data_IF_522459153116
#
_entry.id   IF_522459153116
#
_cell.length_a   1.000
_cell.length_b   1.000
_cell.length_c   1.000
_cell.angle_alpha   90.00
_cell.angle_beta   90.00
_cell.angle_gamma   90.00
#
_symmetry.space_group_name_H-M   'P 1'
#
loop_
_entity.id
_entity.type
_entity.pdbx_description
1 polymer ?
#
# COMPACT_ATOMS: atom_id res chain seq x y z
N UNK A 1 -16.22 -19.89 31.59
CA UNK A 1 -15.55 -19.25 31.28
C UNK A 1 -15.68 -19.11 29.64
N UNK A 2 -15.85 -18.13 28.99
CA UNK A 2 -16.23 -18.33 27.54
C UNK A 2 -15.52 -16.98 26.45
N UNK A 3 -14.87 -18.00 25.93
CA UNK A 3 -13.85 -17.21 24.69
C UNK A 3 -14.96 -16.68 23.88
N UNK A 4 -14.19 -14.80 23.57
CA UNK A 4 -14.49 -14.33 22.46
C UNK A 4 -13.93 -14.65 21.11
N UNK A 5 -14.82 -15.10 20.75
CA UNK A 5 -14.28 -15.38 19.06
C UNK A 5 -13.57 -14.00 18.40
N UNK A 6 -12.44 -13.78 18.04
CA UNK A 6 -11.88 -12.96 17.09
C UNK A 6 -12.45 -13.23 15.70
N UNK A 7 -12.93 -11.82 14.94
CA UNK A 7 -13.19 -11.96 13.59
C UNK A 7 -11.86 -11.59 12.73
N UNK A 8 -11.43 -12.38 12.25
CA UNK A 8 -10.40 -12.48 11.35
C UNK A 8 -11.01 -11.99 10.06
N UNK A 9 -10.92 -10.56 9.83
CA UNK A 9 -11.18 -9.90 8.70
C UNK A 9 -10.28 -10.64 7.43
N UNK A 10 -10.96 -11.59 6.53
CA UNK A 10 -9.95 -12.26 5.24
C UNK A 10 -9.64 -10.40 4.78
N UNK A 11 -7.98 -10.84 4.55
CA UNK A 11 -7.05 -10.11 3.31
C UNK A 11 -8.35 -10.14 2.30
N UNK A 12 -7.96 -8.94 1.54
CA UNK A 12 -8.11 -8.63 0.06
C UNK A 12 -7.54 -9.59 -0.64
N UNK A 13 -7.92 -11.03 -1.34
CA UNK A 13 -6.94 -11.94 -2.35
C UNK A 13 -7.42 -11.73 -3.60
N UNK A 14 -6.72 -10.84 -4.17
CA UNK A 14 -6.43 -10.88 -5.99
C UNK A 14 -5.59 -12.25 -6.00
N UNK A 15 -6.32 -13.20 -6.78
CA UNK A 15 -5.40 -14.89 -6.44
C UNK A 15 -4.88 -14.91 -8.13
N UNK A 16 -5.05 -13.63 -9.08
CA UNK A 16 -4.25 -13.69 -10.58
C UNK A 16 -2.84 -13.09 -9.45
N UNK A 17 -2.89 -12.00 -8.86
CA UNK A 17 -1.44 -11.29 -8.53
C UNK A 17 -0.98 -11.80 -7.04
N UNK A 18 0.33 -12.99 -7.70
CA UNK A 18 0.75 -13.43 -5.98
C UNK A 18 2.29 -12.45 -6.16
N UNK A 19 2.03 -11.89 -4.84
CA UNK A 19 2.44 -10.88 -3.98
C UNK A 19 3.74 -11.73 -3.65
N UNK A 20 4.55 -11.83 -3.55
CA UNK A 20 5.95 -12.10 -3.29
C UNK A 20 6.89 -11.35 -2.03
N UNK A 21 6.94 -10.47 -2.25
CA UNK A 21 7.37 -9.14 -0.83
C UNK A 21 6.27 -8.36 -0.53
N UNK A 22 6.14 -8.14 1.00
CA UNK A 22 5.16 -7.02 1.59
C UNK A 22 6.56 -6.06 2.23
N UNK A 23 6.32 -4.90 2.23
CA UNK A 23 6.93 -4.23 3.06
C UNK A 23 5.92 -2.98 3.68
N UNK A 24 6.09 -2.42 5.00
CA UNK A 24 5.25 -1.73 5.93
C UNK A 24 6.27 -0.36 6.17
N UNK A 25 5.76 0.98 5.76
CA UNK A 25 6.70 2.15 6.19
C UNK A 25 5.47 2.83 6.76
N UNK A 26 6.09 3.71 7.53
CA UNK A 26 5.12 4.67 8.13
C UNK A 26 5.59 6.01 7.92
N UNK A 27 4.96 6.76 7.00
CA UNK A 27 5.72 7.98 6.89
C UNK A 27 5.00 9.22 7.89
N UNK A 28 5.57 9.96 8.37
CA UNK A 28 5.16 11.16 9.24
C UNK A 28 4.87 12.87 7.79
N UNK A 29 3.90 12.90 7.40
CA UNK A 29 3.98 14.11 6.64
C UNK A 29 3.94 15.57 7.27
N UNK A 30 4.80 16.45 6.48
CA UNK A 30 5.06 17.87 7.68
C UNK A 30 3.81 18.74 8.52
N UNK A 31 2.69 17.95 7.80
CA UNK A 31 1.62 18.51 8.32
C UNK A 31 1.36 18.14 9.84
N UNK A 32 2.15 16.77 10.51
CA UNK A 32 1.77 15.85 11.34
C UNK A 32 1.01 14.82 10.94
N UNK A 33 0.56 14.40 9.88
CA UNK A 33 -0.02 13.19 9.67
C UNK A 33 0.82 12.02 9.34
N UNK A 34 0.09 11.00 10.65
CA UNK A 34 0.99 9.76 9.90
C UNK A 34 0.49 8.55 8.73
N UNK A 35 1.02 8.61 7.94
CA UNK A 35 0.55 7.12 7.38
C UNK A 35 1.07 6.01 7.46
N UNK A 36 0.49 4.90 7.65
CA UNK A 36 1.29 3.09 7.20
C UNK A 36 0.69 3.16 5.68
N UNK A 37 1.85 3.06 5.37
CA UNK A 37 2.18 2.22 3.27
C UNK A 37 2.05 0.70 3.35
N UNK A 38 1.63 0.50 3.39
CA UNK A 38 2.12 -1.03 2.68
C UNK A 38 2.54 -1.20 1.49
N UNK A 39 3.64 -1.43 1.20
CA UNK A 39 3.91 -1.99 -0.86
C UNK A 39 3.78 -3.11 -0.94
N UNK A 40 3.33 -3.88 -2.24
CA UNK A 40 2.99 -5.18 -2.69
C UNK A 40 4.07 -5.33 -3.67
N UNK A 41 4.85 -6.12 -3.89
CA UNK A 41 5.79 -6.61 -5.49
C UNK A 41 5.17 -7.68 -5.77
N UNK A 42 4.07 -7.82 -6.37
CA UNK A 42 4.39 -9.25 -7.49
C UNK A 42 5.08 -9.76 -8.05
N UNK A 43 5.09 -11.29 -8.78
CA UNK A 43 5.89 -11.69 -9.01
C UNK A 43 6.02 -12.13 -10.69
N UNK A 44 4.90 -11.04 -11.47
CA UNK A 44 4.89 -10.66 -12.04
C UNK A 44 5.27 -9.09 -12.74
N UNK A 45 6.36 -9.23 -11.82
CA UNK A 45 7.02 -7.32 -11.63
C UNK A 45 6.13 -6.16 -11.13
N UNK A 46 4.97 -6.48 -11.18
CA UNK A 46 4.28 -5.20 -10.95
C UNK A 46 4.59 -4.67 -9.19
N UNK A 47 3.90 -3.55 -8.92
CA UNK A 47 4.80 -3.08 -7.52
C UNK A 47 2.76 -2.20 -7.34
N UNK A 48 2.86 -2.18 -6.05
CA UNK A 48 1.19 -1.92 -5.32
C UNK A 48 2.03 -1.26 -4.40
N UNK A 49 0.60 -0.33 -4.06
CA UNK A 49 0.79 0.51 -2.61
C UNK A 49 -0.53 0.65 -2.22
N UNK A 50 -0.34 0.15 -0.54
CA UNK A 50 -1.97 0.34 0.04
C UNK A 50 -1.30 1.75 0.59
N UNK A 51 -2.94 2.74 0.40
CA UNK A 51 -2.52 4.11 1.36
C UNK A 51 -3.94 4.25 1.73
N UNK A 52 -3.77 4.85 3.16
CA UNK A 52 -5.07 5.06 3.52
C UNK A 52 -4.99 6.58 3.12
N UNK A 53 -6.28 6.85 2.97
CA UNK A 53 -7.04 8.23 2.09
C UNK A 53 -8.14 8.13 2.76
N UNK A 54 -8.60 9.31 3.09
CA UNK A 54 -10.32 9.44 3.79
C UNK A 54 -10.72 9.02 4.45
N UNK A 55 -9.55 8.18 5.48
CA UNK A 55 -10.75 6.96 6.47
C UNK A 55 -10.58 5.56 5.25
N UNK A 56 -10.30 5.28 3.96
CA UNK A 56 -10.30 4.33 3.18
C UNK A 56 -8.93 4.12 2.85
N UNK A 57 -8.83 2.82 2.65
CA UNK A 57 -7.33 2.16 2.28
C UNK A 57 -8.29 1.91 0.71
N UNK A 58 -6.87 2.22 -0.47
CA UNK A 58 -7.18 2.84 -1.72
C UNK A 58 -5.78 1.42 -1.51
N UNK A 59 -5.82 0.88 -3.02
CA UNK A 59 -5.02 0.07 -4.10
C UNK A 59 -4.03 1.09 -5.14
N UNK A 60 -3.14 1.08 -4.75
CA UNK A 60 -2.59 2.44 -5.74
C UNK A 60 -1.64 1.41 -6.39
N UNK A 61 -1.54 1.70 -7.95
CA UNK A 61 -0.65 0.67 -9.18
C UNK A 61 0.84 1.67 -9.46
N UNK A 62 1.74 0.65 -9.19
CA UNK A 62 2.77 1.27 -9.96
C UNK A 62 3.05 1.81 -11.59
N UNK A 63 3.27 2.85 -11.74
CA UNK A 63 2.80 3.41 -13.12
C UNK A 63 4.66 4.32 -13.28
N UNK A 64 4.73 4.55 -14.57
CA UNK A 64 6.07 4.75 -15.22
C UNK A 64 6.38 5.93 -14.87
N UNK A 65 7.24 6.23 -14.17
CA UNK A 65 7.54 7.74 -13.86
C UNK A 65 9.46 8.05 -14.43
N UNK A 66 9.18 9.64 -14.41
CA UNK A 66 10.82 10.37 -15.20
C UNK A 66 11.77 10.00 -13.74
N UNK A 67 11.46 9.74 -12.50
CA UNK A 67 12.26 9.57 -11.69
C UNK A 67 11.37 9.08 -10.36
N UNK A 68 11.94 8.38 -9.44
CA UNK A 68 11.61 7.64 -8.26
C UNK A 68 10.59 6.59 -8.95
N UNK A 69 9.41 6.23 -7.55
CA UNK A 69 8.57 5.77 -7.50
C UNK A 69 7.18 5.60 -7.77
N UNK A 70 6.51 5.83 -8.86
CA UNK A 70 5.11 6.76 -8.37
C UNK A 70 3.88 5.92 -8.44
N UNK A 71 2.51 5.74 -7.65
CA UNK A 71 1.93 4.91 -8.18
C UNK A 71 0.82 6.04 -7.80
N UNK A 72 -0.36 5.24 -8.72
CA UNK A 72 -1.65 6.04 -8.72
C UNK A 72 -2.93 5.32 -8.19
N UNK A 73 -3.89 5.90 -7.90
CA UNK A 73 -5.55 5.15 -7.70
C UNK A 73 -6.60 6.38 -7.73
N UNK A 74 -7.52 6.31 -8.57
CA UNK A 74 -8.79 7.50 -8.49
C UNK A 74 -7.79 8.87 -8.93
N UNK A 75 -7.87 9.73 -7.84
CA UNK A 75 -7.96 10.93 -7.94
C UNK A 75 -6.38 11.22 -7.58
N UNK A 76 -5.51 10.19 -6.89
CA UNK A 76 -4.57 10.38 -5.63
C UNK A 76 -3.12 10.04 -6.82
N UNK A 77 -2.15 10.39 -6.64
CA UNK A 77 -0.55 9.77 -6.91
C UNK A 77 0.11 9.96 -5.17
N UNK A 78 0.50 8.74 -4.98
CA UNK A 78 1.42 8.32 -3.46
C UNK A 78 3.03 8.67 -4.51
N UNK A 79 3.93 9.28 -4.86
CA UNK A 79 5.08 9.33 -5.55
C UNK A 79 6.61 9.39 -4.00
N UNK A 80 6.95 8.80 -4.38
CA UNK A 80 8.27 8.28 -3.42
C UNK A 80 10.16 8.48 -4.27
N UNK A 81 10.85 8.90 -3.80
CA UNK A 81 11.98 9.12 -4.26
C UNK A 81 12.68 7.67 -3.32
N UNK A 82 13.93 7.49 -3.15
CA UNK A 82 14.36 6.92 -2.43
C UNK A 82 15.45 7.54 -1.67
N UNK A 83 16.05 6.99 -0.59
CA UNK A 83 16.81 8.14 0.19
C UNK A 83 17.98 8.16 -0.82
N UNK A 84 18.66 9.26 -1.07
CA UNK A 84 19.63 9.57 -1.79
C UNK A 84 21.00 9.20 -0.81
#
# INVERSE_FOLDING_TARGET
MNAAQAAATSPLEVRDIQVQARHTFSYTCTNGKTFKITYLNAANGQSFALVPVDGRKLLFVGVIAASGVKYVADRYAWWTKGPG
#
